data_IF_101569314224
#
_entry.id   IF_101569314224
#
_cell.length_a   1.000
_cell.length_b   1.000
_cell.length_c   1.000
_cell.angle_alpha   90.00
_cell.angle_beta   90.00
_cell.angle_gamma   90.00
#
_symmetry.space_group_name_H-M   'P 1'
#
loop_
_entity.id
_entity.type
_entity.pdbx_description
1 polymer ?
#
# COMPACT_ATOMS: atom_id res chain seq x y z
N UNK A 1 -18.85 13.84 -18.13
CA UNK A 1 -19.87 13.30 -18.56
C UNK A 1 -20.15 12.22 -17.12
N UNK A 2 -21.67 12.30 -17.69
CA UNK A 2 -22.23 11.49 -15.68
C UNK A 2 -21.45 10.16 -15.57
N UNK A 3 -20.80 9.30 -16.37
CA UNK A 3 -20.10 8.08 -16.30
C UNK A 3 -18.84 8.63 -15.22
N UNK A 4 -17.81 9.54 -15.49
CA UNK A 4 -16.84 10.47 -14.94
C UNK A 4 -16.87 10.69 -13.90
N UNK A 5 -17.96 11.27 -13.28
CA UNK A 5 -18.53 11.52 -12.23
C UNK A 5 -18.63 10.58 -11.20
N UNK A 6 -19.65 9.74 -11.72
CA UNK A 6 -19.88 8.42 -10.58
C UNK A 6 -18.58 7.26 -10.24
N UNK A 7 -17.31 7.68 -11.22
CA UNK A 7 -16.25 6.81 -11.08
C UNK A 7 -15.38 7.85 -10.06
N UNK A 8 -15.52 9.11 -10.30
CA UNK A 8 -15.01 9.85 -9.08
C UNK A 8 -15.63 9.99 -7.21
N UNK A 9 -17.22 9.83 -7.51
CA UNK A 9 -17.42 9.43 -6.18
C UNK A 9 -17.07 8.21 -5.74
N UNK A 10 -16.95 7.23 -6.50
CA UNK A 10 -16.72 5.94 -5.97
C UNK A 10 -15.42 5.59 -5.59
N UNK A 11 -14.24 6.45 -6.39
CA UNK A 11 -13.21 6.57 -6.20
C UNK A 11 -12.62 7.67 -4.51
N UNK A 12 -13.74 8.22 -4.18
CA UNK A 12 -13.16 9.28 -2.95
C UNK A 12 -14.15 8.32 -1.60
N UNK A 13 -14.81 7.70 -2.15
CA UNK A 13 -15.83 6.83 -1.10
C UNK A 13 -14.60 6.11 -0.75
N UNK A 14 -14.33 5.09 -1.68
CA UNK A 14 -13.24 4.06 -1.11
C UNK A 14 -11.66 4.67 -0.20
N UNK A 15 -11.40 5.82 -1.12
CA UNK A 15 -10.25 6.44 -0.62
C UNK A 15 -9.82 7.46 0.35
N UNK A 16 -10.81 8.19 0.52
CA UNK A 16 -11.21 8.96 0.72
C UNK A 16 -12.35 8.96 1.96
N UNK A 17 -12.45 7.90 2.96
CA UNK A 17 -13.43 7.70 3.70
C UNK A 17 -13.61 9.01 4.63
N UNK A 18 -15.22 9.11 5.17
CA UNK A 18 -15.37 10.25 6.37
C UNK A 18 -15.20 8.94 7.36
N UNK A 19 -15.25 9.74 9.09
CA UNK A 19 -15.45 9.58 10.11
C UNK A 19 -16.43 10.20 10.67
N UNK A 20 -17.12 11.41 10.02
CA UNK A 20 -17.81 12.19 10.35
C UNK A 20 -19.38 11.91 9.98
N UNK A 21 -20.37 11.97 11.38
CA UNK A 21 -21.41 11.75 11.42
C UNK A 21 -22.03 12.93 10.53
N UNK A 22 -21.44 14.23 10.28
CA UNK A 22 -21.98 15.28 9.37
C UNK A 22 -22.32 15.80 8.04
N UNK A 23 -23.03 15.56 7.49
CA UNK A 23 -23.41 15.48 6.08
C UNK A 23 -21.92 16.53 5.02
N UNK A 24 -22.01 17.62 5.53
CA UNK A 24 -21.26 18.54 5.25
C UNK A 24 -19.57 18.13 5.41
N UNK A 25 -19.06 17.36 6.38
CA UNK A 25 -17.75 17.25 6.99
C UNK A 25 -17.82 15.46 5.60
N UNK A 26 -19.15 14.67 5.21
CA UNK A 26 -18.89 13.69 4.21
C UNK A 26 -19.04 13.88 2.47
N UNK A 27 -19.16 15.52 2.41
CA UNK A 27 -19.63 15.74 1.33
C UNK A 27 -18.72 15.83 0.27
N UNK A 28 -18.93 15.62 -1.25
CA UNK A 28 -18.24 15.36 -2.28
C UNK A 28 -17.03 16.21 -2.39
N UNK A 29 -17.52 17.22 -1.93
CA UNK A 29 -16.56 18.40 -2.43
C UNK A 29 -15.53 17.99 -1.10
N UNK A 30 -15.95 17.85 0.37
CA UNK A 30 -14.61 17.94 1.01
C UNK A 30 -13.55 17.03 0.71
N UNK A 31 -14.61 15.44 0.46
CA UNK A 31 -13.59 14.73 0.08
C UNK A 31 -12.94 15.32 -1.41
N UNK A 32 -13.02 15.76 -2.19
CA UNK A 32 -12.17 16.49 -3.28
C UNK A 32 -10.94 16.86 -2.64
N UNK A 33 -11.40 18.38 -1.47
CA UNK A 33 -10.54 19.18 -0.76
C UNK A 33 -9.82 18.06 0.08
N UNK A 34 -10.03 17.19 0.45
CA UNK A 34 -8.96 16.26 1.29
C UNK A 34 -8.27 15.48 -0.07
N UNK A 35 -8.21 14.82 -1.26
CA UNK A 35 -7.41 14.39 -2.27
C UNK A 35 -7.00 15.25 -2.83
N UNK A 36 -7.25 16.48 -3.22
CA UNK A 36 -6.45 17.68 -3.42
C UNK A 36 -5.08 17.79 -2.59
N UNK A 37 -5.34 18.13 -1.03
CA UNK A 37 -4.05 18.44 0.14
C UNK A 37 -3.66 17.08 -0.23
N UNK A 38 -3.81 16.18 -0.10
CA UNK A 38 -3.01 14.85 0.05
C UNK A 38 -2.05 14.96 -1.61
N UNK A 39 -2.70 15.27 -2.68
CA UNK A 39 -1.99 14.88 -3.60
C UNK A 39 -1.00 16.69 -3.88
N UNK A 40 -1.34 17.40 -3.11
CA UNK A 40 -0.24 18.65 -3.33
C UNK A 40 -0.84 19.58 -4.01
N UNK A 41 -1.70 19.50 -4.33
CA UNK A 41 -2.55 20.30 -5.75
C UNK A 41 -3.77 21.36 -5.15
N UNK A 42 -3.40 22.35 -6.12
CA UNK A 42 -4.81 23.72 -5.35
C UNK A 42 -6.05 22.94 -5.05
N UNK A 43 -6.44 23.91 -4.10
CA UNK A 43 -7.69 23.36 -3.55
C UNK A 43 -8.75 24.07 -3.51
N UNK A 44 -9.62 23.25 -3.98
CA UNK A 44 -10.50 24.13 -5.11
C UNK A 44 -11.43 23.44 -4.83
N UNK A 45 -11.88 22.11 -4.18
CA UNK A 45 -12.96 20.88 -4.14
C UNK A 45 -14.05 20.74 -5.32
N UNK A 46 -13.43 21.34 -6.67
CA UNK A 46 -13.52 20.86 -8.10
C UNK A 46 -13.15 19.68 -8.53
N UNK A 47 -14.07 18.77 -9.20
CA UNK A 47 -12.98 18.11 -10.09
C UNK A 47 -12.59 18.50 -11.62
N UNK A 48 -11.52 18.09 -11.74
CA UNK A 48 -10.83 18.84 -12.87
C UNK A 48 -10.22 18.01 -13.58
N UNK A 49 -10.12 17.58 -14.93
CA UNK A 49 -9.15 16.77 -15.63
C UNK A 49 -7.78 16.27 -15.13
N UNK A 50 -7.39 16.80 -14.65
CA UNK A 50 -5.96 16.42 -13.84
C UNK A 50 -6.55 15.34 -12.93
N UNK A 51 -7.43 15.64 -11.81
CA UNK A 51 -7.92 14.96 -10.98
C UNK A 51 -8.39 13.34 -11.46
N UNK A 52 -9.07 13.32 -12.62
CA UNK A 52 -9.92 12.52 -13.01
C UNK A 52 -8.62 11.29 -13.65
N UNK A 53 -7.67 12.51 -13.92
CA UNK A 53 -6.31 11.32 -14.81
C UNK A 53 -5.79 10.64 -13.76
N UNK A 54 -5.66 11.25 -12.28
CA UNK A 54 -5.08 10.41 -11.57
C UNK A 54 -6.05 9.49 -10.93
N UNK A 55 -6.89 9.29 -10.77
CA UNK A 55 -8.23 8.50 -10.44
C UNK A 55 -7.71 7.36 -11.30
N UNK A 56 -7.90 7.43 -12.49
CA UNK A 56 -7.46 6.11 -13.65
C UNK A 56 -5.93 5.72 -13.59
N UNK A 57 -5.14 5.85 -12.82
CA UNK A 57 -4.01 5.06 -12.61
C UNK A 57 -3.87 4.31 -11.62
N UNK A 58 -3.50 3.18 -11.99
CA UNK A 58 -3.18 1.78 -11.28
C UNK A 58 -2.63 2.45 -9.84
N UNK A 59 -3.01 2.02 -8.42
CA UNK A 59 -2.75 2.49 -7.40
C UNK A 59 -3.03 1.28 -6.27
N UNK A 60 -2.28 1.79 -4.75
CA UNK A 60 -2.39 0.72 -3.74
C UNK A 60 -4.32 0.85 -3.01
N UNK A 61 -4.79 -0.18 -3.13
CA UNK A 61 -6.33 -0.34 -2.55
C UNK A 61 -6.02 0.31 -0.64
N UNK A 62 -5.54 0.87 -0.30
CA UNK A 62 -5.61 1.25 1.04
C UNK A 62 -6.20 2.81 0.96
N UNK A 63 -6.67 3.42 2.14
CA UNK A 63 -7.77 4.25 1.55
C UNK A 63 -6.06 5.69 2.03
N UNK A 64 -6.60 6.58 1.78
CA UNK A 64 -5.26 7.88 2.00
C UNK A 64 -5.16 8.39 2.91
N UNK A 65 -6.52 8.62 3.74
CA UNK A 65 -6.59 9.53 4.82
C UNK A 65 -7.09 8.08 5.92
N UNK A 66 -6.86 7.43 5.74
CA UNK A 66 -7.24 6.17 7.00
C UNK A 66 -6.58 7.53 8.50
N UNK A 67 -7.77 7.45 9.25
CA UNK A 67 -7.27 7.89 10.34
C UNK A 67 -7.07 6.20 11.19
N UNK A 68 -5.38 6.09 11.06
CA UNK A 68 -4.73 5.57 12.40
C UNK A 68 -4.58 6.29 13.65
N UNK A 69 -5.11 7.30 13.61
CA UNK A 69 -5.64 8.20 14.76
C UNK A 69 -6.90 7.45 15.69
N UNK A 70 -7.79 6.88 15.08
CA UNK A 70 -8.75 5.95 15.74
C UNK A 70 -8.34 5.11 16.80
N UNK A 71 -6.93 4.20 16.68
CA UNK A 71 -5.88 4.34 17.50
C UNK A 71 -4.72 5.05 18.06
N UNK A 72 -4.99 5.57 19.42
CA UNK A 72 -3.82 5.98 19.60
C UNK A 72 -2.39 5.34 19.86
N UNK A 73 -2.27 4.08 19.70
CA UNK A 73 -1.10 3.22 19.28
C UNK A 73 -0.88 3.65 17.69
N UNK A 74 0.46 4.04 18.04
CA UNK A 74 0.98 3.85 16.22
C UNK A 74 1.13 1.88 16.07
N UNK A 75 0.39 1.82 14.90
CA UNK A 75 0.00 0.41 15.00
C UNK A 75 1.29 -0.37 14.34
N UNK A 76 2.26 -1.09 15.07
CA UNK A 76 3.87 -1.39 15.05
C UNK A 76 3.59 -3.16 15.50
N UNK A 77 4.16 -3.28 15.12
CA UNK A 77 4.89 -4.99 15.76
C UNK A 77 5.63 -4.34 16.50
N UNK A 78 5.46 -4.95 18.22
CA UNK A 78 6.32 -5.33 19.08
C UNK A 78 7.13 -5.85 19.43
N UNK A 79 7.48 -6.83 18.44
CA UNK A 79 8.78 -8.00 18.50
C UNK A 79 9.59 -7.37 17.49
N UNK A 80 11.17 -7.54 17.98
CA UNK A 80 12.18 -7.40 16.77
C UNK A 80 11.98 -8.43 15.59
N UNK A 81 11.81 -9.83 15.53
CA UNK A 81 11.57 -10.45 14.84
C UNK A 81 9.64 -10.34 13.98
N UNK A 82 9.98 -10.15 13.36
CA UNK A 82 8.46 -10.21 12.46
C UNK A 82 8.31 -11.02 11.37
N UNK A 83 7.71 -12.62 11.94
CA UNK A 83 7.72 -13.72 10.59
C UNK A 83 6.51 -13.44 9.16
N UNK A 84 7.05 -14.00 8.57
CA UNK A 84 6.14 -13.73 7.05
C UNK A 84 6.20 -14.99 6.56
N UNK A 85 4.77 -15.36 5.82
CA UNK A 85 4.28 -16.54 5.09
C UNK A 85 3.68 -15.84 3.45
N UNK A 86 4.55 -16.88 2.18
CA UNK A 86 3.66 -16.82 1.28
C UNK A 86 2.89 -17.74 1.28
N UNK A 87 1.81 -17.72 0.73
CA UNK A 87 0.59 -18.77 0.90
C UNK A 87 -0.20 -18.90 -0.18
N UNK A 88 0.00 -17.73 -1.12
CA UNK A 88 0.02 -18.42 -2.46
C UNK A 88 0.45 -17.54 -3.77
N UNK A 89 0.48 -17.77 -4.59
CA UNK A 89 1.57 -17.50 -6.12
C UNK A 89 0.79 -17.28 -7.19
N UNK A 90 1.45 -16.02 -7.97
CA UNK A 90 0.96 -15.58 -9.38
C UNK A 90 1.46 -17.32 -9.99
N UNK A 91 0.70 -17.05 -11.34
CA UNK A 91 1.31 -18.04 -12.28
C UNK A 91 2.41 -16.93 -13.42
N UNK A 92 2.19 -15.17 -13.58
CA UNK A 92 3.47 -15.02 -13.70
C UNK A 92 4.87 -15.02 -13.40
N UNK A 93 5.07 -15.45 -12.56
CA UNK A 93 6.22 -15.56 -11.91
C UNK A 93 6.83 -16.88 -11.21
N UNK A 94 7.91 -17.38 -11.05
CA UNK A 94 8.27 -18.27 -10.83
C UNK A 94 7.93 -18.15 -9.22
N UNK A 95 7.78 -19.13 -8.53
CA UNK A 95 7.42 -19.54 -7.00
C UNK A 95 8.78 -18.53 -6.28
N UNK A 96 10.17 -19.15 -6.67
CA UNK A 96 11.03 -18.80 -5.97
C UNK A 96 11.43 -17.39 -6.07
N UNK A 97 11.53 -16.90 -7.32
CA UNK A 97 11.52 -15.53 -7.82
C UNK A 97 10.36 -14.70 -6.80
N UNK A 98 9.26 -15.16 -6.44
CA UNK A 98 8.28 -14.26 -5.84
C UNK A 98 9.02 -14.43 -4.54
N UNK A 99 9.25 -15.55 -3.96
CA UNK A 99 10.05 -15.42 -2.61
C UNK A 99 11.36 -14.64 -2.43
N UNK A 100 12.07 -14.75 -3.70
CA UNK A 100 13.22 -13.88 -3.82
C UNK A 100 13.16 -12.13 -3.52
N UNK A 101 11.81 -12.02 -4.49
CA UNK A 101 11.35 -10.35 -4.38
C UNK A 101 10.22 -9.90 -3.23
N UNK A 102 9.95 -10.80 -2.47
CA UNK A 102 9.72 -10.63 -1.07
C UNK A 102 10.79 -10.34 0.17
N UNK A 103 11.45 -10.91 0.19
CA UNK A 103 12.41 -11.11 0.81
C UNK A 103 13.37 -9.93 0.51
N UNK A 104 13.93 -9.95 -0.85
CA UNK A 104 14.01 -8.27 -1.02
C UNK A 104 13.17 -7.04 -0.48
N UNK A 105 12.10 -7.17 -0.57
CA UNK A 105 11.32 -5.98 -0.21
C UNK A 105 11.73 -5.71 1.51
N UNK A 106 11.39 -6.67 2.15
CA UNK A 106 11.57 -7.02 3.61
C UNK A 106 13.18 -6.41 4.11
N UNK A 107 14.04 -6.92 3.13
CA UNK A 107 15.78 -6.61 3.12
C UNK A 107 15.29 -4.73 2.80
N UNK A 108 14.76 -4.26 2.23
CA UNK A 108 14.97 -2.79 1.93
C UNK A 108 14.50 -2.39 3.35
N UNK A 109 13.25 -2.82 4.14
CA UNK A 109 12.83 -1.95 5.33
C UNK A 109 13.72 -2.78 6.51
N UNK A 110 14.01 -3.97 6.56
CA UNK A 110 15.49 -4.49 7.71
C UNK A 110 16.05 -3.06 7.92
N UNK A 111 17.25 -2.71 6.84
CA UNK A 111 18.31 -1.85 6.71
C UNK A 111 18.43 -0.70 7.74
N UNK A 112 16.99 -0.11 7.76
CA UNK A 112 16.77 1.15 7.88
C UNK A 112 15.92 1.28 9.38
N UNK A 113 15.83 0.08 9.67
CA UNK A 113 14.97 -0.28 11.31
C UNK A 113 15.55 -1.22 12.05
N UNK A 114 15.18 -1.61 13.04
CA UNK A 114 15.93 -2.52 14.33
C UNK A 114 14.88 -4.17 14.13
N UNK A 115 14.42 -3.95 13.23
CA UNK A 115 13.14 -5.33 12.75
C UNK A 115 14.34 -6.36 12.26
N UNK A 116 14.07 -7.50 11.76
CA UNK A 116 14.81 -8.82 11.35
C UNK A 116 13.29 -9.47 10.90
N UNK A 117 13.24 -9.87 9.29
CA UNK A 117 12.02 -10.88 9.07
C UNK A 117 12.64 -12.22 9.07
N UNK A 118 11.96 -13.18 9.52
CA UNK A 118 11.78 -14.75 9.32
C UNK A 118 10.61 -15.36 8.36
N UNK A 119 11.24 -16.10 7.42
CA UNK A 119 9.76 -16.64 6.77
C UNK A 119 10.08 -18.01 7.78
N UNK A 120 8.68 -17.98 7.58
CA UNK A 120 7.90 -19.72 7.71
C UNK A 120 7.34 -20.21 7.07
N UNK A 121 7.49 -21.63 6.93
CA UNK A 121 7.37 -22.65 5.84
C UNK A 121 5.65 -23.16 6.20
N UNK A 122 5.47 -23.45 7.38
CA UNK A 122 4.11 -23.70 7.76
C UNK A 122 3.70 -23.02 8.91
N UNK A 123 2.26 -23.09 8.99
CA UNK A 123 1.56 -22.67 10.18
C UNK A 123 1.33 -20.99 10.10
N UNK A 124 0.95 -20.34 10.80
CA UNK A 124 0.33 -18.60 10.67
C UNK A 124 1.63 -18.09 10.51
N UNK A 125 2.07 -16.95 9.95
CA UNK A 125 3.01 -15.76 10.32
C UNK A 125 2.43 -14.67 10.41
N UNK A 126 3.40 -13.20 11.28
CA UNK A 126 2.40 -12.01 11.23
C UNK A 126 2.20 -11.87 10.52
N UNK A 127 2.54 -11.93 9.21
CA UNK A 127 2.94 -11.34 7.90
C UNK A 127 2.38 -12.63 6.39
N UNK A 128 1.16 -12.60 6.58
CA UNK A 128 0.58 -13.47 5.52
C UNK A 128 0.28 -12.70 4.22
N UNK A 129 1.16 -13.19 3.01
CA UNK A 129 1.58 -12.55 1.87
C UNK A 129 1.12 -13.72 0.77
N UNK A 130 -0.17 -12.81 0.07
CA UNK A 130 -1.24 -13.79 -1.24
C UNK A 130 -1.46 -12.79 -2.12
N UNK A 131 -1.86 -13.57 -2.97
CA UNK A 131 -2.37 -13.07 -4.76
C UNK A 131 -3.92 -14.04 -4.35
N UNK A 132 -4.79 -13.27 -4.95
CA UNK A 132 -5.91 -13.57 -4.45
C UNK A 132 -6.80 -12.36 -6.36
N UNK A 133 -8.17 -12.62 -6.32
CA UNK A 133 -8.95 -12.37 -7.67
C UNK A 133 -10.43 -11.98 -6.80
N UNK A 134 -11.10 -10.69 -7.45
CA UNK A 134 -12.33 -10.54 -6.43
C UNK A 134 -12.67 -10.25 -5.11
N UNK A 135 -13.62 -10.98 -4.73
CA UNK A 135 -14.25 -11.08 -3.13
C UNK A 135 -12.97 -12.51 -2.64
N UNK A 136 -11.83 -12.00 -2.03
CA UNK A 136 -11.04 -13.56 -1.41
C UNK A 136 -11.13 -13.37 -0.01
N UNK A 137 -12.42 -13.19 0.82
CA UNK A 137 -11.89 -13.76 2.32
C UNK A 137 -12.02 -12.73 3.18
N UNK A 138 -11.49 -11.40 2.64
CA UNK A 138 -11.70 -10.10 3.70
C UNK A 138 -12.91 -8.65 3.08
N UNK A 139 -13.05 -7.96 4.04
CA UNK A 139 -14.18 -7.13 3.48
C UNK A 139 -13.55 -5.80 1.33
N UNK A 140 -12.37 -6.45 1.09
CA UNK A 140 -11.84 -5.38 0.48
C UNK A 140 -11.65 -6.41 -0.83
N UNK A 141 -12.62 -6.44 -2.34
CA UNK A 141 -12.59 -6.93 -3.16
C UNK A 141 -11.80 -6.34 -4.19
N UNK A 142 -10.90 -7.50 -4.77
CA UNK A 142 -10.37 -6.63 -5.75
C UNK A 142 -11.00 -6.46 -7.36
N UNK A 143 -10.71 -5.40 -7.96
CA UNK A 143 -11.40 -4.82 -8.94
C UNK A 143 -11.14 -5.39 -11.07
N UNK A 144 -10.01 -6.19 -10.38
CA UNK A 144 -9.78 -7.35 -11.92
C UNK A 144 -8.52 -6.21 -12.90
N UNK A 145 -8.56 -6.21 -13.83
CA UNK A 145 -7.10 -5.47 -14.43
C UNK A 145 -7.10 -4.06 -14.24
N UNK A 146 -6.15 -3.55 -13.89
CA UNK A 146 -5.64 -1.71 -13.94
C UNK A 146 -6.72 -1.16 -12.32
N UNK A 147 -6.56 -0.19 -11.97
CA UNK A 147 -6.75 0.73 -10.87
C UNK A 147 -6.64 0.06 -9.52
N UNK A 148 -6.85 -1.30 -8.97
CA UNK A 148 -6.26 -1.19 -7.40
C UNK A 148 -5.45 -2.57 -7.53
N UNK A 149 -4.05 -2.19 -7.66
CA UNK A 149 -3.24 -3.09 -7.62
C UNK A 149 -3.14 -4.30 -6.11
N UNK A 150 -3.04 -3.68 -5.14
CA UNK A 150 -2.51 -4.42 -4.19
C UNK A 150 -3.45 -3.62 -2.85
N UNK A 151 -3.25 -4.51 -1.52
CA UNK A 151 -3.77 -3.50 -0.71
C UNK A 151 -3.29 -4.32 0.62
N UNK A 152 -2.62 -3.89 1.65
CA UNK A 152 -2.34 -4.24 2.99
C UNK A 152 -2.88 -3.90 4.06
N UNK A 153 -2.93 -4.69 5.43
CA UNK A 153 -3.19 -4.20 6.87
C UNK A 153 -2.44 -3.67 7.54
N UNK A 154 -2.60 -2.67 8.29
CA UNK A 154 -1.63 -2.33 9.84
C UNK A 154 -1.20 -3.55 10.44
N UNK A 155 -0.11 -3.61 11.26
CA UNK A 155 0.01 -4.60 12.51
C UNK A 155 -0.61 -4.92 13.34
N UNK A 156 -1.39 -5.86 13.77
CA UNK A 156 -2.42 -6.45 14.45
C UNK A 156 -2.91 -7.91 14.34
N UNK A 157 -3.87 -8.48 15.42
CA UNK A 157 -4.38 -10.09 15.32
C UNK A 157 -5.32 -10.13 13.78
N UNK A 158 -5.31 -11.44 13.83
CA UNK A 158 -6.14 -11.68 12.32
C UNK A 158 -5.59 -11.59 11.11
N UNK A 159 -5.82 -10.88 10.42
CA UNK A 159 -5.45 -9.96 9.39
C UNK A 159 -4.57 -8.79 9.74
N UNK A 160 -4.47 -8.70 10.49
CA UNK A 160 -3.34 -7.38 11.15
C UNK A 160 -2.25 -7.81 10.44
N UNK A 161 -1.56 -6.95 9.43
CA UNK A 161 0.54 -7.38 8.86
C UNK A 161 -0.07 -8.11 7.80
N UNK A 162 -1.14 -8.45 7.17
CA UNK A 162 -1.44 -9.86 6.19
C UNK A 162 -1.59 -8.31 4.60
N UNK A 163 -0.91 -8.92 3.58
CA UNK A 163 -0.46 -8.10 2.13
C UNK A 163 -1.18 -8.87 0.89
N UNK A 164 -2.05 -8.37 0.34
CA UNK A 164 -2.82 -9.19 -0.47
C UNK A 164 -2.44 -8.60 -2.02
N UNK A 165 -2.24 -9.15 -2.92
CA UNK A 165 -1.96 -9.02 -4.45
C UNK A 165 -3.05 -9.34 -5.30
N UNK A 166 -3.51 -8.09 -6.20
CA UNK A 166 -4.21 -9.10 -7.19
C UNK A 166 -4.13 -9.65 -8.48
N UNK A 167 -4.37 -10.59 -8.07
CA UNK A 167 -4.35 -11.99 -9.34
C UNK A 167 -4.33 -11.77 -10.76
N UNK A 168 -5.58 -10.64 -11.01
CA UNK A 168 -5.83 -10.25 -12.13
C UNK A 168 -4.83 -9.30 -12.97
N UNK A 169 -4.25 -8.58 -12.01
CA UNK A 169 -2.61 -8.04 -12.36
C UNK A 169 -1.95 -8.76 -12.88
N UNK A 170 -1.36 -8.61 -14.18
CA UNK A 170 0.33 -8.86 -14.51
C UNK A 170 1.47 -8.56 -13.88
N UNK A 171 1.68 -9.90 -13.23
CA UNK A 171 3.34 -9.16 -12.18
C UNK A 171 4.41 -9.61 -12.86
N UNK A 172 5.64 -8.66 -12.86
CA UNK A 172 6.55 -9.22 -13.39
C UNK A 172 7.76 -8.47 -12.18
N UNK A 173 8.76 -8.80 -12.71
CA UNK A 173 9.98 -9.03 -11.55
C UNK A 173 10.92 -7.54 -12.59
N UNK A 174 10.49 -6.63 -12.88
CA UNK A 174 10.99 -6.01 -13.52
C UNK A 174 11.29 -4.69 -15.18
N UNK A 175 9.68 -5.84 -15.58
CA UNK A 175 9.74 -5.75 -16.81
C UNK A 175 8.77 -4.41 -17.22
N UNK A 176 8.77 -3.82 -18.24
CA UNK A 176 7.76 -2.62 -18.89
C UNK A 176 6.42 -3.16 -19.08
N UNK A 177 6.20 -4.36 -19.28
CA UNK A 177 5.36 -5.07 -19.90
C UNK A 177 4.46 -5.28 -18.67
N UNK A 178 4.44 -4.68 -17.33
CA UNK A 178 3.60 -5.59 -16.34
C UNK A 178 3.98 -4.48 -15.41
N UNK A 179 3.36 -4.98 -14.17
CA UNK A 179 3.12 -4.56 -12.79
C UNK A 179 5.00 -4.92 -11.68
N UNK A 180 5.70 -3.98 -11.53
CA UNK A 180 7.19 -4.45 -10.78
C UNK A 180 6.38 -4.73 -9.55
N UNK A 181 6.70 -6.07 -9.12
CA UNK A 181 5.79 -6.93 -7.91
C UNK A 181 7.27 -6.59 -6.58
N UNK A 182 8.19 -6.29 -6.95
CA UNK A 182 9.20 -5.50 -6.07
C UNK A 182 8.83 -4.10 -5.71
N UNK A 183 8.30 -3.38 -6.35
CA UNK A 183 8.70 -2.14 -5.87
C UNK A 183 6.69 -2.08 -4.86
N UNK A 184 5.54 -2.40 -5.76
CA UNK A 184 4.40 -3.04 -5.05
C UNK A 184 4.29 -3.96 -4.21
N UNK A 185 4.91 -4.73 -3.49
CA UNK A 185 5.57 -5.23 -2.26
C UNK A 185 6.29 -4.88 -1.19
N UNK A 186 6.74 -3.70 -1.64
CA UNK A 186 7.91 -2.89 -1.23
C UNK A 186 6.68 -2.00 0.04
N UNK A 187 5.70 -1.36 -1.46
CA UNK A 187 4.99 -0.62 -0.87
C UNK A 187 3.88 -1.64 0.63
N UNK A 188 2.85 -2.39 -0.11
CA UNK A 188 2.11 -3.29 1.03
C UNK A 188 3.12 -3.74 2.18
N UNK A 189 4.36 -4.13 2.32
CA UNK A 189 4.72 -4.18 3.35
C UNK A 189 5.36 -3.15 4.07
N UNK A 190 4.74 -1.80 3.88
CA UNK A 190 5.42 -0.61 4.23
C UNK A 190 4.06 -0.57 5.25
N UNK A 191 2.58 -0.40 4.58
CA UNK A 191 1.91 -0.83 5.22
C UNK A 191 1.63 -1.99 6.27
N UNK A 192 2.01 -3.14 6.02
CA UNK A 192 2.33 -4.42 6.99
C UNK A 192 3.06 -4.08 8.43
N UNK A 193 3.59 -2.94 7.85
CA UNK A 193 4.67 -2.43 9.25
C UNK A 193 4.24 -1.20 9.82
N UNK A 194 3.03 -0.56 9.92
CA UNK A 194 2.08 0.68 9.90
C UNK A 194 2.56 1.97 9.77
N UNK A 195 2.84 2.21 8.03
CA UNK A 195 3.29 3.07 7.38
C UNK A 195 2.04 3.46 6.76
N UNK A 196 1.63 4.48 6.55
CA UNK A 196 0.17 5.63 5.46
C UNK A 196 0.93 5.80 4.46
N UNK A 197 0.02 6.11 3.73
CA UNK A 197 0.46 6.81 2.67
C UNK A 197 1.25 8.13 2.49
N UNK A 198 2.76 8.14 1.84
CA UNK A 198 3.14 9.51 1.41
C UNK A 198 2.41 10.53 0.48
N UNK A 199 2.87 11.54 0.47
CA UNK A 199 2.42 12.92 -0.46
C UNK A 199 3.59 13.04 -1.48
N UNK A 200 4.41 12.57 -1.03
CA UNK A 200 6.21 12.60 -1.57
C UNK A 200 5.69 11.43 -2.58
N UNK A 201 5.77 12.45 -4.23
CA UNK A 201 5.72 11.34 -5.21
C UNK A 201 6.97 10.51 -5.56
N UNK A 202 8.14 11.05 -5.24
CA UNK A 202 9.04 9.58 -4.53
C UNK A 202 9.47 9.23 -3.83
N UNK A 203 8.50 8.97 -2.70
CA UNK A 203 8.27 8.22 -1.74
C UNK A 203 7.55 6.82 -2.51
N UNK A 204 8.38 5.51 -1.67
CA UNK A 204 7.36 4.37 -2.00
C UNK A 204 6.06 4.25 -1.97
N UNK A 205 5.81 4.80 -0.64
CA UNK A 205 4.64 4.68 0.17
C UNK A 205 3.73 6.01 -0.40
N UNK A 206 3.90 6.35 -1.85
CA UNK A 206 2.86 7.44 -2.54
C UNK A 206 2.03 6.20 -3.39
N UNK A 207 0.61 6.40 -3.04
CA UNK A 207 -0.14 5.64 -3.30
C UNK A 207 -0.06 5.30 -5.00
N UNK A 208 -0.24 6.41 -5.90
CA UNK A 208 -0.15 5.89 -7.50
C UNK A 208 0.84 5.07 -7.91
N UNK A 209 0.80 4.25 -8.63
CA UNK A 209 1.57 3.38 -9.10
C UNK A 209 2.20 4.39 -9.95
N UNK A 210 3.64 3.66 -10.57
CA UNK A 210 4.38 4.56 -11.52
C UNK A 210 5.69 3.58 -12.43
N UNK A 211 4.94 3.74 -13.47
CA UNK A 211 5.42 3.01 -14.49
C UNK A 211 6.83 3.50 -15.16
N UNK A 212 7.53 2.31 -14.52
CA UNK A 212 9.37 1.93 -15.53
C UNK A 212 9.85 2.55 -14.02
N UNK A 213 9.59 2.05 -12.63
CA UNK A 213 10.54 1.72 -11.67
C UNK A 213 11.29 0.85 -11.95
N UNK A 214 12.92 1.20 -11.29
CA UNK A 214 13.73 0.76 -12.08
C UNK A 214 14.53 -0.76 -11.21
N UNK A 215 15.42 -1.64 -11.22
CA UNK A 215 15.61 -2.83 -10.57
C UNK A 215 16.33 -2.72 -9.60
N UNK A 216 16.56 -0.94 -9.54
CA UNK A 216 17.44 -0.64 -8.61
C UNK A 216 16.80 0.12 -7.57
N UNK A 217 15.64 0.37 -7.08
CA UNK A 217 14.96 0.83 -6.80
C UNK A 217 15.47 1.04 -5.08
N UNK A 218 15.34 2.55 -4.31
CA UNK A 218 16.03 2.57 -3.25
C UNK A 218 14.43 3.36 -2.26
N UNK A 219 14.19 3.27 -0.86
CA UNK A 219 13.32 3.72 0.40
C UNK A 219 13.69 5.46 -0.36
N UNK A 220 12.85 6.36 -0.64
CA UNK A 220 13.27 7.98 -0.30
C UNK A 220 13.58 8.04 0.99
N UNK A 221 13.92 9.58 1.50
CA UNK A 221 14.06 9.79 2.87
C UNK A 221 13.34 9.84 3.25
N UNK A 222 11.46 10.04 2.70
CA UNK A 222 10.22 10.34 3.50
C UNK A 222 9.43 8.94 3.61
N UNK A 223 10.14 7.54 3.35
CA UNK A 223 9.87 6.76 3.73
C UNK A 223 10.92 6.15 4.84
N UNK A 224 11.86 6.18 5.03
CA UNK A 224 13.08 6.06 5.73
C UNK A 224 12.23 6.69 7.26
N UNK A 225 12.14 8.48 7.34
CA UNK A 225 11.88 8.97 8.10
C UNK A 225 10.42 8.66 8.62
N UNK A 226 9.83 7.98 8.44
CA UNK A 226 8.74 7.71 8.79
C UNK A 226 8.46 6.30 9.39
N UNK A 227 9.26 5.03 8.71
CA UNK A 227 9.30 4.11 9.09
C UNK A 227 10.39 3.63 10.54
N UNK A 228 10.85 5.19 10.43
CA UNK A 228 12.23 5.07 11.68
C UNK A 228 12.04 5.92 12.89
N UNK A 229 10.76 6.60 12.51
CA UNK A 229 9.43 7.15 13.42
C UNK A 229 9.14 6.10 14.38
N UNK A 230 8.44 5.05 13.66
CA UNK A 230 7.58 3.90 14.17
C UNK A 230 8.82 2.95 15.39
N UNK A 231 9.92 2.62 14.62
CA UNK A 231 10.50 1.77 14.81
C UNK A 231 12.21 2.19 15.49
N UNK A 232 12.55 3.50 15.15
CA UNK A 232 13.82 3.57 15.57
C UNK A 232 14.69 3.53 14.48
N UNK A 233 15.86 4.08 14.61
CA UNK A 233 17.09 3.68 13.60
C UNK A 233 18.10 2.57 14.13
N UNK A 234 18.35 1.93 12.81
CA UNK A 234 19.00 0.83 13.42
C UNK A 234 20.40 1.15 13.91
N UNK A 235 21.15 1.06 14.92
CA UNK A 235 22.05 0.80 15.72
C UNK A 235 23.28 0.53 14.97
N UNK A 236 24.01 0.87 13.82
CA UNK A 236 25.37 0.34 13.49
C UNK A 236 26.19 0.49 14.89
N UNK A 237 26.20 -0.51 15.84
CA UNK A 237 26.64 -0.88 16.96
C UNK A 237 27.09 -1.87 16.35
N UNK A 238 28.56 -2.33 15.37
CA UNK A 238 29.83 -2.92 15.22
C UNK A 238 30.08 -3.23 16.25
#
# INVERSE_FOLDING_TARGET
SEPQWRQAQDYLRRFYPSNSETREADSFEARLKRMQTFFRLPVTGVLTPRLVEIMQKPRCGVPDVADYSLFPAQLKWNSRVVTYRVISYTRDLPRVTVNQLVSKALALWSREIPLSFRRVLAGTADIMIGFARGAHGDYYPFDGPGNTLAHAFAPGPGLGGDAHFDEDERWTDGSRLGVNFLVTATHELGHSLGLGHSSDPNAVMYPTYRVGESKNFRLSPDDIKGIQKLYGEKSNLR
#
